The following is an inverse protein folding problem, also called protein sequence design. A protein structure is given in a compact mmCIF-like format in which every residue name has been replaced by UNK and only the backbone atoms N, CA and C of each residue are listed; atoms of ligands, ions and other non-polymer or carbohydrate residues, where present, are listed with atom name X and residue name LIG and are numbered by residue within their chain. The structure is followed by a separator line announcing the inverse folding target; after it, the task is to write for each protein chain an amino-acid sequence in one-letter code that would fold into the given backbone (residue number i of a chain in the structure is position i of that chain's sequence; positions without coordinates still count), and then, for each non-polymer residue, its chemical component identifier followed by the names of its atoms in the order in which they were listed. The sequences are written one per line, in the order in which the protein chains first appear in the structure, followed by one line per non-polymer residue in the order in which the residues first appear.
data_IF_340669232268
#
_entry.id   IF_340669232268
#
_cell.length_a   1.000
_cell.length_b   1.000
_cell.length_c   1.000
_cell.angle_alpha   90.00
_cell.angle_beta   90.00
_cell.angle_gamma   90.00
#
_symmetry.space_group_name_H-M   'P 1'
#
loop_
_entity.id
_entity.type
_entity.pdbx_description
1 polymer ?
#
# COMPACT_ATOMS: atom_id res chain seq x y z
N UNK A 1 -17.35 55.87 23.58
CA UNK A 1 -16.87 54.55 24.48
C UNK A 1 -17.52 53.40 23.37
N UNK A 2 -16.96 52.48 23.47
CA UNK A 2 -15.63 52.07 24.58
C UNK A 2 -15.25 50.48 23.77
N UNK A 3 -13.73 50.58 23.43
CA UNK A 3 -13.84 48.60 23.01
C UNK A 3 -13.87 47.84 24.53
N UNK A 4 -13.89 46.39 24.07
CA UNK A 4 -13.38 45.93 25.17
C UNK A 4 -13.53 44.27 23.99
N UNK A 5 -12.31 43.42 23.84
CA UNK A 5 -12.07 41.72 23.87
C UNK A 5 -11.72 41.11 24.86
N UNK A 6 -12.10 39.38 25.09
CA UNK A 6 -11.11 38.65 25.78
C UNK A 6 -12.20 37.32 25.82
N UNK A 7 -11.78 36.36 26.44
CA UNK A 7 -10.94 35.20 25.71
C UNK A 7 -11.63 33.74 26.26
N UNK A 8 -11.66 32.83 25.96
CA UNK A 8 -11.38 31.07 26.09
C UNK A 8 -11.77 30.39 27.56
N UNK A 9 -12.25 29.60 27.61
CA UNK A 9 -12.02 28.29 28.08
C UNK A 9 -12.76 27.12 27.98
N UNK A 10 -12.96 25.66 27.53
CA UNK A 10 -12.91 24.18 27.78
C UNK A 10 -13.27 23.75 29.13
N UNK A 11 -13.74 23.40 30.13
CA UNK A 11 -14.20 21.86 29.43
C UNK A 11 -15.43 20.93 30.10
N UNK A 12 -15.68 19.69 30.15
CA UNK A 12 -15.03 18.07 29.92
C UNK A 12 -16.32 17.46 29.41
N UNK A 13 -15.91 15.99 29.15
CA UNK A 13 -15.80 14.80 29.17
C UNK A 13 -17.36 14.08 29.19
N UNK A 14 -17.72 13.03 28.58
CA UNK A 14 -18.41 11.71 28.93
C UNK A 14 -18.66 11.05 27.23
N UNK A 15 -18.37 9.82 27.23
CA UNK A 15 -19.34 9.01 27.11
C UNK A 15 -18.74 7.97 26.03
N UNK A 16 -18.29 6.51 26.08
CA UNK A 16 -17.69 5.49 25.80
C UNK A 16 -18.59 5.15 24.36
N UNK A 17 -18.52 4.28 23.39
CA UNK A 17 -19.34 3.37 22.54
C UNK A 17 -18.85 2.84 21.56
N UNK A 18 -18.42 1.74 21.49
CA UNK A 18 -17.66 1.21 20.01
C UNK A 18 -18.61 0.38 19.09
N UNK A 19 -18.24 0.58 18.03
CA UNK A 19 -18.76 0.35 16.67
C UNK A 19 -17.82 -0.62 15.72
N UNK A 20 -17.87 -1.47 15.75
CA UNK A 20 -17.44 -2.74 14.55
C UNK A 20 -17.45 -1.90 13.10
N UNK A 21 -16.38 -1.82 12.76
CA UNK A 21 -16.17 -1.55 11.59
C UNK A 21 -15.69 -2.79 10.56
N UNK A 22 -16.61 -3.33 10.10
CA UNK A 22 -16.37 -5.04 9.22
C UNK A 22 -15.19 -4.68 8.19
N UNK A 23 -14.49 -5.71 8.52
CA UNK A 23 -13.52 -5.65 7.05
C UNK A 23 -14.60 -5.58 5.65
N UNK A 24 -14.52 -4.74 4.99
CA UNK A 24 -15.25 -4.77 3.68
C UNK A 24 -14.69 -5.61 3.04
N UNK A 25 -15.20 -6.63 2.35
CA UNK A 25 -14.44 -7.31 1.43
C UNK A 25 -13.58 -6.97 0.65
N UNK A 26 -11.96 -6.47 0.18
CA UNK A 26 -11.52 -6.38 -0.33
C UNK A 26 -11.38 -6.90 -1.84
N UNK A 27 -12.35 -5.68 -2.43
CA UNK A 27 -12.86 -5.49 -3.80
C UNK A 27 -11.18 -5.97 -4.61
N UNK A 28 -10.94 -7.32 -5.40
CA UNK A 28 -10.23 -7.61 -5.77
C UNK A 28 -9.89 -6.74 -6.97
N UNK A 29 -9.43 -5.59 -7.04
CA UNK A 29 -8.52 -4.27 -7.56
C UNK A 29 -8.34 -5.14 -8.94
N UNK A 30 -8.35 -5.18 -9.92
CA UNK A 30 -7.49 -5.62 -10.89
C UNK A 30 -6.14 -4.72 -11.22
N UNK A 31 -4.79 -5.74 -10.26
CA UNK A 31 -3.94 -5.45 -10.17
C UNK A 31 -3.31 -5.28 -11.42
N UNK A 32 -2.94 -4.59 -11.97
CA UNK A 32 -1.86 -4.81 -13.11
C UNK A 32 -0.91 -5.84 -13.02
N UNK A 33 -0.82 -6.96 -13.73
CA UNK A 33 0.27 -8.41 -13.23
C UNK A 33 0.85 -8.28 -14.71
N UNK A 34 2.15 -8.48 -14.73
CA UNK A 34 2.72 -9.05 -15.76
C UNK A 34 3.82 -10.04 -15.21
N UNK A 35 4.10 -11.28 -16.08
CA UNK A 35 4.76 -12.67 -15.52
C UNK A 35 6.05 -12.48 -16.37
N UNK A 36 6.76 -12.70 -15.60
CA UNK A 36 8.18 -12.81 -16.20
C UNK A 36 8.16 -14.14 -16.61
N UNK A 37 9.24 -15.11 -15.63
CA UNK A 37 9.97 -16.27 -15.91
C UNK A 37 9.36 -16.82 -14.52
N UNK A 38 9.04 -18.10 -14.93
CA UNK A 38 8.17 -19.39 -14.22
C UNK A 38 7.63 -18.28 -12.86
N UNK A 39 7.34 -18.40 -11.62
CA UNK A 39 6.69 -18.27 -10.98
C UNK A 39 6.68 -16.71 -10.40
N UNK A 40 7.71 -15.88 -10.96
CA UNK A 40 7.94 -14.41 -10.99
C UNK A 40 6.81 -13.23 -11.55
N UNK A 41 6.61 -12.37 -10.83
CA UNK A 41 5.81 -11.46 -11.37
C UNK A 41 5.89 -10.19 -10.93
N UNK A 42 5.70 -9.17 -11.82
CA UNK A 42 5.51 -7.61 -11.41
C UNK A 42 4.57 -7.02 -11.42
N UNK A 43 3.99 -6.91 -10.38
CA UNK A 43 2.83 -5.61 -10.18
C UNK A 43 3.17 -4.74 -9.81
N UNK A 44 2.04 -3.83 -10.33
CA UNK A 44 1.38 -2.61 -9.63
C UNK A 44 0.90 -2.58 -8.32
N UNK A 45 1.55 -1.98 -7.26
CA UNK A 45 0.57 -1.85 -5.86
C UNK A 45 0.95 -0.61 -5.31
N UNK A 46 -0.65 -0.21 -4.64
CA UNK A 46 -0.47 0.92 -4.11
C UNK A 46 0.22 0.49 -2.41
N UNK A 47 0.85 1.01 -1.37
CA UNK A 47 1.26 1.07 -0.30
C UNK A 47 1.09 2.53 0.72
N UNK A 48 0.21 2.30 1.72
CA UNK A 48 0.50 3.94 2.10
C UNK A 48 -0.42 5.12 1.42
N UNK A 49 -0.85 5.04 0.07
CA UNK A 49 -1.17 6.29 -0.89
C UNK A 49 -0.01 6.07 -2.12
N UNK A 50 1.56 5.64 -2.00
CA UNK A 50 2.35 5.59 -3.03
C UNK A 50 1.71 4.47 -4.11
N UNK A 51 2.35 4.85 -5.05
CA UNK A 51 2.53 3.37 -6.01
C UNK A 51 3.78 2.40 -6.03
N UNK A 52 3.84 1.26 -5.92
CA UNK A 52 5.36 0.57 -5.76
C UNK A 52 5.15 -0.26 -6.88
N UNK A 53 6.22 -0.58 -7.44
CA UNK A 53 6.18 -1.69 -8.28
C UNK A 53 7.13 -2.70 -7.84
N UNK A 54 6.66 -3.83 -7.44
CA UNK A 54 6.90 -5.42 -6.73
C UNK A 54 7.15 -6.35 -7.56
N UNK A 55 8.13 -6.60 -7.68
CA UNK A 55 9.13 -7.75 -8.73
C UNK A 55 9.51 -8.93 -7.66
N UNK A 56 8.52 -9.72 -7.68
CA UNK A 56 8.46 -11.06 -6.79
C UNK A 56 7.87 -12.14 -7.08
N UNK A 57 8.92 -13.45 -6.51
CA UNK A 57 8.65 -14.86 -6.49
C UNK A 57 7.13 -15.14 -5.79
N UNK A 58 6.74 -15.58 -6.73
CA UNK A 58 5.07 -16.23 -5.80
C UNK A 58 5.11 -18.06 -5.87
N UNK A 59 4.74 -18.26 -4.54
CA UNK A 59 4.03 -19.96 -4.89
C UNK A 59 2.75 -20.03 -4.37
N UNK A 60 2.47 -21.74 -5.00
CA UNK A 60 1.24 -22.13 -4.85
C UNK A 60 0.96 -22.77 -3.58
N UNK A 61 0.08 -22.15 -2.57
CA UNK A 61 -0.23 -22.89 -1.08
C UNK A 61 -1.01 -23.89 -1.79
N UNK A 62 -1.14 -24.81 -0.16
CA UNK A 62 -1.83 -26.62 -0.07
C UNK A 62 -3.34 -26.06 -0.53
N UNK A 63 -3.87 -25.24 -0.82
CA UNK A 63 -5.02 -24.83 -1.26
C UNK A 63 -5.12 -24.69 -2.59
N UNK A 64 -3.91 -24.54 -3.86
CA UNK A 64 -3.82 -24.09 -4.75
C UNK A 64 -3.51 -22.54 -5.25
N UNK A 65 -3.90 -21.87 -4.15
CA UNK A 65 -4.24 -20.51 -4.34
C UNK A 65 -2.48 -19.62 -4.71
N UNK A 66 -2.09 -19.13 -5.76
CA UNK A 66 -0.84 -18.14 -5.48
C UNK A 66 -0.81 -16.98 -4.38
N UNK A 67 0.15 -16.98 -3.92
CA UNK A 67 0.93 -16.18 -2.68
C UNK A 67 2.26 -15.28 -3.01
N UNK A 68 2.27 -14.16 -2.64
CA UNK A 68 3.60 -13.71 -3.13
C UNK A 68 4.40 -14.44 -1.66
N UNK A 69 5.52 -14.85 -2.20
CA UNK A 69 6.96 -15.26 -1.36
C UNK A 69 7.63 -14.16 -0.82
N UNK A 70 8.58 -14.70 0.05
CA UNK A 70 9.16 -14.08 0.66
C UNK A 70 10.66 -13.42 -0.35
N UNK A 71 11.22 -13.96 -1.32
CA UNK A 71 11.81 -13.43 -2.26
C UNK A 71 11.46 -12.28 -3.43
N UNK A 72 11.69 -11.29 -3.40
CA UNK A 72 11.37 -10.23 -4.16
C UNK A 72 11.77 -8.90 -3.42
N UNK A 73 11.56 -8.03 -4.51
CA UNK A 73 11.32 -6.67 -3.92
C UNK A 73 10.24 -5.43 -4.42
N UNK A 74 9.82 -4.68 -3.93
CA UNK A 74 8.80 -3.74 -3.93
C UNK A 74 9.56 -2.56 -3.96
N UNK A 75 9.95 -1.45 -5.27
CA UNK A 75 10.74 -0.73 -5.33
C UNK A 75 9.79 0.92 -6.09
N UNK A 76 10.21 1.97 -5.28
CA UNK A 76 9.91 2.92 -5.65
C UNK A 76 9.53 3.44 -7.44
N UNK A 77 9.14 4.24 -7.64
CA UNK A 77 8.57 4.83 -8.96
C UNK A 77 10.42 5.28 -9.51
N UNK A 78 11.07 6.21 -8.13
CA UNK A 78 12.25 6.50 -8.41
C UNK A 78 13.22 5.52 -8.23
N UNK A 79 13.55 4.36 -7.71
CA UNK A 79 14.36 3.26 -8.06
C UNK A 79 13.95 2.55 -9.44
N UNK A 80 12.42 2.84 -9.70
CA UNK A 80 12.48 1.90 -10.89
C UNK A 80 13.38 2.61 -11.75
N UNK A 81 13.05 3.58 -11.89
CA UNK A 81 13.26 4.73 -13.34
C UNK A 81 15.38 4.75 -13.21
N UNK A 82 15.36 4.84 -11.96
CA UNK A 82 17.24 4.52 -11.88
C UNK A 82 17.63 3.23 -12.45
N UNK A 83 16.77 2.13 -12.01
CA UNK A 83 17.61 0.50 -12.52
C UNK A 83 16.89 1.00 -14.02
N UNK A 84 15.84 1.15 -14.56
CA UNK A 84 15.93 1.53 -16.14
C UNK A 84 17.66 2.34 -16.78
N UNK A 85 17.57 3.20 -16.09
CA UNK A 85 18.76 4.21 -16.51
C UNK A 85 20.27 3.34 -16.24
N UNK A 86 20.47 2.72 -15.73
CA UNK A 86 21.63 1.33 -16.14
C UNK A 86 20.92 0.44 -16.23
N UNK A 87 19.98 0.00 -16.95
CA UNK A 87 19.83 -1.55 -17.53
C UNK A 87 20.49 -1.27 -18.87
N UNK A 88 20.84 -0.58 -19.10
CA UNK A 88 21.91 -0.46 -20.33
C UNK A 88 23.02 -0.76 -20.32
N UNK A 89 23.82 -1.14 -19.07
CA UNK A 89 24.84 -1.59 -19.08
C UNK A 89 24.73 -2.84 -18.64
N UNK A 90 24.35 -3.72 -18.34
CA UNK A 90 23.76 -4.94 -17.95
C UNK A 90 23.75 -5.88 -19.11
#
# INVERSE_FOLDING_TARGET
MSEGTQKSSTPPDSDEGSTNKNPTPSKKSKQDTWVLENFRKIQIRQFKGKPLIDIREFYVDISGVEKPGKKGIALSVEQFNKLIDVSAEV
#
